data_IF_677186999304
#
_entry.id   IF_677186999304
#
_cell.length_a   1.000
_cell.length_b   1.000
_cell.length_c   1.000
_cell.angle_alpha   90.00
_cell.angle_beta   90.00
_cell.angle_gamma   90.00
#
_symmetry.space_group_name_H-M   'P 1'
#
loop_
_entity.id
_entity.type
_entity.pdbx_description
1 polymer ?
#
# COMPACT_ATOMS: atom_id res chain seq x y z
N UNK A 1 -25.38 -4.36 -11.48
CA UNK A 1 -23.75 -3.51 -11.83
C UNK A 1 -23.35 -4.00 -12.64
N UNK A 2 -22.73 -3.40 -13.81
CA UNK A 2 -22.13 -3.45 -14.82
C UNK A 2 -20.86 -3.89 -14.38
N UNK A 3 -19.89 -5.52 -14.45
CA UNK A 3 -19.25 -5.67 -14.39
C UNK A 3 -17.85 -4.80 -14.83
N UNK A 4 -16.65 -4.92 -14.04
CA UNK A 4 -15.66 -3.96 -14.32
C UNK A 4 -15.23 -4.91 -15.50
N UNK A 5 -14.99 -4.75 -16.52
CA UNK A 5 -14.16 -5.82 -17.42
C UNK A 5 -12.53 -5.38 -17.65
N UNK A 6 -11.87 -4.32 -16.81
CA UNK A 6 -10.69 -3.86 -16.76
C UNK A 6 -10.13 -4.74 -16.64
N UNK A 7 -8.76 -4.99 -16.55
CA UNK A 7 -7.80 -5.99 -15.49
C UNK A 7 -6.67 -4.54 -15.22
N UNK A 8 -6.52 -4.59 -14.18
CA UNK A 8 -5.40 -3.48 -13.07
C UNK A 8 -3.91 -4.18 -13.39
N UNK A 9 -3.31 -3.01 -13.25
CA UNK A 9 -2.08 -3.56 -13.09
C UNK A 9 -1.96 -3.96 -11.85
N UNK A 10 -2.63 -2.71 -11.21
CA UNK A 10 -2.38 -2.72 -9.10
C UNK A 10 -4.33 -2.50 -8.72
N UNK A 11 -4.13 -3.05 -7.92
CA UNK A 11 -5.23 -3.41 -6.83
C UNK A 11 -4.70 -2.38 -5.81
N UNK A 12 -5.35 -1.27 -5.20
CA UNK A 12 -4.72 -0.58 -4.05
C UNK A 12 -5.80 -0.29 -2.87
N UNK A 13 -5.70 -1.60 -1.78
CA UNK A 13 -6.92 -0.94 -0.76
C UNK A 13 -6.44 -0.75 0.72
N UNK A 14 -6.87 0.52 1.55
CA UNK A 14 -6.93 0.85 2.56
C UNK A 14 -7.59 0.19 3.59
N UNK A 15 -7.67 0.42 4.77
CA UNK A 15 -8.84 -0.03 5.92
C UNK A 15 -9.51 -1.62 5.30
N UNK A 16 -8.06 -2.78 5.28
CA UNK A 16 -8.49 -3.56 4.99
C UNK A 16 -9.54 -4.92 5.97
N UNK A 17 -9.14 -4.28 7.37
CA UNK A 17 -9.67 -5.14 7.96
C UNK A 17 -8.98 -6.47 8.29
N UNK A 18 -7.78 -6.78 7.55
CA UNK A 18 -7.05 -8.15 8.04
C UNK A 18 -6.22 -8.35 9.26
N UNK A 19 -6.74 -9.03 10.19
CA UNK A 19 -6.12 -9.39 11.54
C UNK A 19 -4.87 -10.25 11.32
N UNK A 20 -5.01 -11.33 10.21
CA UNK A 20 -3.79 -11.92 10.10
C UNK A 20 -3.74 -12.41 8.55
N UNK A 21 -2.92 -13.53 8.03
CA UNK A 21 -2.74 -13.91 6.66
C UNK A 21 -3.98 -14.75 6.06
N UNK A 22 -4.84 -15.49 6.88
CA UNK A 22 -6.11 -15.99 5.92
C UNK A 22 -6.74 -15.24 5.83
N UNK A 23 -6.89 -14.11 6.18
CA UNK A 23 -7.83 -12.73 6.23
C UNK A 23 -8.01 -12.35 4.99
N UNK A 24 -6.52 -12.54 4.59
CA UNK A 24 -6.03 -11.70 2.91
C UNK A 24 -6.98 -12.61 2.15
N UNK A 25 -7.38 -11.62 0.88
CA UNK A 25 -8.16 -11.84 0.27
C UNK A 25 -7.81 -12.45 -0.96
N UNK A 26 -7.36 -13.63 -1.68
CA UNK A 26 -6.45 -13.94 -2.79
C UNK A 26 -7.26 -13.86 -4.17
N UNK A 27 -7.20 -12.49 -4.75
CA UNK A 27 -7.62 -12.18 -6.58
C UNK A 27 -6.72 -12.74 -7.09
N UNK A 28 -7.55 -13.77 -8.42
CA UNK A 28 -6.55 -14.43 -8.96
C UNK A 28 -5.95 -13.64 -10.00
N UNK A 29 -4.61 -14.03 -10.41
CA UNK A 29 -3.55 -13.40 -11.17
C UNK A 29 -2.96 -11.97 -10.28
N UNK A 30 -2.77 -12.27 -8.84
CA UNK A 30 -2.31 -10.70 -7.95
C UNK A 30 -1.73 -11.53 -6.95
N UNK A 31 -0.43 -10.96 -6.98
CA UNK A 31 0.50 -11.31 -5.47
C UNK A 31 0.03 -10.17 -4.31
N UNK A 32 -0.24 -10.43 -2.98
CA UNK A 32 -0.39 -9.40 -2.25
C UNK A 32 1.06 -9.60 -0.75
N UNK A 33 1.28 -8.07 -0.32
CA UNK A 33 1.86 -7.96 0.18
C UNK A 33 1.50 -7.48 1.73
N UNK A 34 0.13 -7.49 1.96
CA UNK A 34 -0.44 -6.77 2.94
C UNK A 34 0.06 -6.56 4.47
N UNK A 35 -0.35 -5.57 4.82
CA UNK A 35 0.18 -5.31 6.45
C UNK A 35 -1.01 -4.71 7.24
N UNK A 36 -1.17 -5.02 8.72
CA UNK A 36 -1.94 -5.29 9.32
C UNK A 36 -1.34 -5.31 11.18
N UNK A 37 -2.19 -4.57 12.14
CA UNK A 37 -2.18 -4.45 13.02
C UNK A 37 -2.49 -5.42 14.13
N UNK A 38 -2.23 -6.40 14.80
CA UNK A 38 -2.47 -7.35 15.19
C UNK A 38 -3.37 -6.80 16.97
N UNK A 39 -3.44 -5.78 16.89
CA UNK A 39 -4.31 -5.01 18.54
C UNK A 39 -5.23 -4.14 18.11
N UNK A 40 -5.22 -3.58 16.99
CA UNK A 40 -6.77 -2.58 16.87
C UNK A 40 -7.23 -2.55 15.21
N UNK A 41 -8.63 -2.82 15.59
CA UNK A 41 -9.32 -2.72 14.22
C UNK A 41 -9.96 -1.52 13.63
N UNK A 42 -9.74 -1.91 12.45
CA UNK A 42 -9.96 -0.98 11.31
C UNK A 42 -9.08 -0.23 10.53
N UNK A 43 -7.86 -1.19 10.74
CA UNK A 43 -6.59 -1.01 10.12
C UNK A 43 -5.98 -2.04 9.16
N UNK A 44 -4.87 -1.57 7.96
CA UNK A 44 -4.47 -2.45 7.12
C UNK A 44 -4.39 -2.02 5.98
N UNK A 45 -3.49 -2.29 5.06
CA UNK A 45 -3.23 -2.07 3.53
C UNK A 45 -2.84 -3.07 2.90
N UNK A 46 -3.44 -3.10 1.40
CA UNK A 46 -3.33 -4.42 0.72
C UNK A 46 -3.12 -3.72 -0.42
N UNK A 47 -1.59 -3.50 -1.11
CA UNK A 47 -1.60 -3.84 -2.58
C UNK A 47 -1.76 -4.89 -3.00
N UNK A 48 -2.18 -5.37 -4.29
CA UNK A 48 -2.18 -6.47 -4.72
C UNK A 48 -1.37 -6.22 -6.06
N UNK A 49 -0.45 -6.72 -6.45
CA UNK A 49 0.15 -6.17 -7.66
C UNK A 49 0.25 -7.73 -9.19
N UNK A 50 -0.19 -7.09 -10.24
CA UNK A 50 -0.66 -8.20 -11.17
C UNK A 50 0.83 -9.48 -11.29
N UNK A 51 0.45 -10.90 -11.45
CA UNK A 51 1.43 -11.92 -11.77
C UNK A 51 2.15 -11.70 -12.73
N UNK A 52 3.68 -11.68 -12.27
CA UNK A 52 4.40 -11.33 -13.62
C UNK A 52 5.09 -9.99 -13.68
N UNK A 53 4.16 -8.97 -13.03
CA UNK A 53 5.36 -7.87 -12.79
C UNK A 53 6.54 -8.14 -11.45
N UNK A 54 7.21 -7.82 -11.25
CA UNK A 54 8.67 -7.70 -10.75
C UNK A 54 8.42 -6.63 -9.39
N UNK A 55 8.48 -6.60 -8.34
CA UNK A 55 8.83 -5.58 -7.41
C UNK A 55 9.71 -6.02 -6.06
N UNK A 56 9.79 -4.88 -5.58
CA UNK A 56 10.52 -5.31 -4.15
C UNK A 56 9.38 -4.24 -3.32
N UNK A 57 9.24 -4.65 -1.54
CA UNK A 57 8.97 -3.80 -0.70
C UNK A 57 9.89 -2.78 -0.43
N UNK A 58 9.17 -1.68 -0.11
CA UNK A 58 9.99 -0.48 0.44
C UNK A 58 9.97 -0.10 1.65
N UNK A 59 11.21 -0.83 2.61
CA UNK A 59 10.95 -1.42 4.46
C UNK A 59 10.63 -0.27 5.07
N UNK A 60 11.63 0.98 4.38
CA UNK A 60 11.95 2.32 5.19
C UNK A 60 10.48 3.30 4.87
N UNK A 61 9.12 2.97 3.79
CA UNK A 61 8.29 3.41 4.04
C UNK A 61 7.36 3.13 3.84
N UNK A 62 7.67 1.61 4.59
CA UNK A 62 6.43 0.82 4.84
C UNK A 62 5.71 0.58 6.58
N UNK A 63 5.14 1.41 7.20
CA UNK A 63 4.35 1.59 8.33
C UNK A 63 3.22 1.71 8.77
N UNK A 64 2.90 1.16 9.62
CA UNK A 64 1.22 1.13 10.47
C UNK A 64 1.93 2.13 12.04
N UNK A 65 1.00 3.28 11.37
CA UNK A 65 1.78 4.33 12.48
C UNK A 65 -0.05 4.73 13.21
N UNK A 66 0.31 5.55 14.19
CA UNK A 66 -0.66 6.01 14.73
C UNK A 66 -2.22 7.20 13.83
N UNK A 67 -0.52 7.85 12.85
CA UNK A 67 -0.99 9.61 12.18
C UNK A 67 -1.00 8.76 10.76
N UNK A 68 -0.98 8.11 10.45
CA UNK A 68 -0.61 7.28 8.77
C UNK A 68 -0.19 5.90 8.71
N UNK A 69 -1.01 5.42 7.67
CA UNK A 69 -0.15 4.39 7.07
C UNK A 69 0.32 4.01 5.68
N UNK A 70 1.67 3.16 5.28
CA UNK A 70 1.53 3.07 4.22
C UNK A 70 2.38 1.64 4.42
N UNK A 71 2.19 1.20 2.53
CA UNK A 71 2.85 0.10 2.02
C UNK A 71 3.35 0.73 0.49
N UNK A 72 4.56 1.04 0.89
CA UNK A 72 5.20 1.18 -0.91
C UNK A 72 6.36 0.29 -1.36
N UNK A 73 5.87 -0.26 -2.40
CA UNK A 73 6.59 -1.07 -3.22
C UNK A 73 7.13 -0.52 -4.50
N UNK A 74 8.20 -0.81 -5.08
CA UNK A 74 8.81 -0.18 -6.58
C UNK A 74 9.04 -1.55 -7.36
N UNK A 75 8.99 -1.19 -8.58
CA UNK A 75 9.36 -2.49 -9.64
C UNK A 75 10.30 -1.46 -10.56
N UNK A 76 10.81 -2.06 -11.61
CA UNK A 76 11.67 -1.79 -12.23
C UNK A 76 11.52 -0.17 -13.00
N UNK A 77 10.24 -0.04 -13.12
CA UNK A 77 9.97 1.38 -14.49
C UNK A 77 8.51 2.01 -13.26
N UNK A 78 8.26 1.47 -11.91
CA UNK A 78 6.93 2.21 -11.15
C UNK A 78 7.23 2.38 -9.58
N UNK A 79 6.91 2.76 -9.38
CA UNK A 79 5.82 2.80 -7.56
C UNK A 79 4.93 2.64 -7.71
N UNK A 80 4.58 2.21 -6.40
CA UNK A 80 3.22 2.12 -6.09
C UNK A 80 3.44 2.37 -4.51
N UNK A 81 2.38 3.46 -3.67
CA UNK A 81 2.72 3.63 -2.26
C UNK A 81 1.33 3.82 -2.18
N UNK A 82 0.34 2.75 -1.34
CA UNK A 82 -0.99 2.49 -0.48
C UNK A 82 -0.56 3.34 0.44
N UNK A 83 -1.48 4.62 0.77
CA UNK A 83 -1.42 5.69 1.58
C UNK A 83 -2.95 5.80 2.42
N UNK A 84 -2.88 5.88 3.46
CA UNK A 84 -3.99 5.96 4.35
C UNK A 84 -3.70 6.58 5.48
N UNK A 85 -4.65 8.10 5.75
CA UNK A 85 -4.84 9.01 6.69
C UNK A 85 -5.90 8.39 7.87
N UNK A 86 -5.86 8.48 8.86
CA UNK A 86 -6.83 7.99 9.50
C UNK A 86 -7.39 9.28 10.07
N UNK A 87 -8.90 9.55 9.94
CA UNK A 87 -9.43 10.37 10.17
C UNK A 87 -9.19 11.33 11.50
N UNK A 88 -8.89 12.59 11.59
CA UNK A 88 -8.17 13.08 13.11
C UNK A 88 -7.04 13.07 13.49
N UNK A 89 -6.33 12.47 12.95
CA UNK A 89 -4.86 12.79 12.73
C UNK A 89 -4.32 14.08 11.95
N UNK A 90 -3.52 14.62 12.68
CA UNK A 90 -2.88 16.26 12.03
C UNK A 90 -2.39 15.89 10.47
N UNK A 91 -3.13 17.03 10.28
CA UNK A 91 -3.08 16.91 8.54
C UNK A 91 -1.27 17.44 8.37
N UNK A 92 -0.78 17.98 8.66
CA UNK A 92 0.72 18.76 8.70
C UNK A 92 2.02 17.44 8.50
N UNK A 93 1.60 16.53 9.91
CA UNK A 93 2.40 14.95 9.83
C UNK A 93 1.81 14.12 8.72
N UNK A 94 1.32 14.26 8.33
CA UNK A 94 0.75 13.52 7.01
C UNK A 94 0.99 14.51 5.78
N UNK A 95 1.01 15.83 5.60
CA UNK A 95 1.97 15.91 4.37
C UNK A 95 3.28 15.94 5.07
N UNK A 96 3.85 16.19 5.81
CA UNK A 96 5.13 16.34 5.75
C UNK A 96 5.85 14.65 5.50
N UNK A 97 5.28 13.64 5.71
CA UNK A 97 5.36 12.29 5.33
C UNK A 97 5.65 12.12 3.60
N UNK A 98 4.48 12.82 3.04
CA UNK A 98 4.09 12.92 1.70
C UNK A 98 4.89 13.43 0.80
N UNK A 99 5.50 14.44 1.80
CA UNK A 99 6.45 14.92 1.10
C UNK A 99 7.54 13.84 0.49
N UNK A 100 8.14 13.39 2.22
CA UNK A 100 9.50 12.68 2.13
C UNK A 100 9.54 11.70 1.67
N UNK A 101 8.47 10.77 0.88
CA UNK A 101 8.10 9.90 0.62
C UNK A 101 8.52 10.13 -1.32
N UNK A 102 7.44 11.34 -1.43
CA UNK A 102 7.59 11.87 -3.20
C UNK A 102 8.79 12.15 -3.40
N UNK A 103 9.48 12.49 -2.15
CA UNK A 103 11.14 13.20 -2.40
C UNK A 103 12.44 11.51 -2.92
N UNK A 104 11.64 10.60 -1.52
CA UNK A 104 12.43 9.72 -1.74
C UNK A 104 11.84 8.64 -3.54
N UNK A 105 10.52 8.43 -3.66
CA UNK A 105 10.67 7.81 -4.38
C UNK A 105 10.91 8.60 -6.30
N UNK A 106 11.00 10.01 -6.12
CA UNK A 106 11.64 10.65 -7.28
C UNK A 106 13.23 10.60 -7.34
N UNK A 107 13.97 9.88 -6.28
CA UNK A 107 15.23 9.68 -6.24
C UNK A 107 15.31 8.64 -6.67
N UNK A 108 14.51 7.51 -6.40
CA UNK A 108 14.64 6.13 -7.41
C UNK A 108 15.12 6.46 -8.59
N UNK A 109 16.36 6.21 -9.09
CA UNK A 109 16.80 5.68 -10.16
C UNK A 109 16.20 4.76 -10.89
N UNK A 110 14.56 4.76 -11.76
CA UNK A 110 14.70 3.51 -12.93
C UNK A 110 15.00 3.54 -13.88
N UNK A 111 15.91 2.46 -14.36
CA UNK A 111 16.93 2.23 -14.92
C UNK A 111 16.43 1.31 -15.97
#
# INVERSE_FOLDING_TARGET
MEELKHNFDVLAFTETWFSNKNDVVQFDRYCSEAIFRRSKRGKGLAPYIADGISYRVITEYTAITDDYECLAVAGKAFAVAVIYRPPFRPLSIFLHFLEQISEYLLSLNFK
#
